data_IF_592165531253
#
_entry.id   IF_592165531253
#
_cell.length_a   1.000
_cell.length_b   1.000
_cell.length_c   1.000
_cell.angle_alpha   90.00
_cell.angle_beta   90.00
_cell.angle_gamma   90.00
#
_symmetry.space_group_name_H-M   'P 1'
#
loop_
_entity.id
_entity.type
_entity.pdbx_description
1 polymer ?
#
# COMPACT_ATOMS: atom_id res chain seq x y z
N UNK A 1 -23.62 -25.71 -15.44
CA UNK A 1 -22.49 -25.82 -15.44
C UNK A 1 -22.27 -24.60 -14.19
N UNK A 2 -23.48 -24.34 -13.25
CA UNK A 2 -23.42 -23.90 -12.50
C UNK A 2 -21.72 -23.73 -10.98
N UNK A 3 -21.77 -25.46 -10.75
CA UNK A 3 -20.91 -25.43 -9.50
C UNK A 3 -19.28 -24.95 -9.97
N UNK A 4 -18.84 -25.05 -11.37
CA UNK A 4 -17.26 -24.99 -11.61
C UNK A 4 -16.95 -23.30 -11.03
N UNK A 5 -17.83 -22.50 -11.70
CA UNK A 5 -17.90 -21.16 -11.73
C UNK A 5 -17.52 -20.48 -9.85
N UNK A 6 -18.47 -21.30 -9.06
CA UNK A 6 -18.63 -20.76 -7.59
C UNK A 6 -17.32 -21.71 -7.19
N UNK A 7 -17.01 -22.62 -7.05
CA UNK A 7 -15.71 -22.98 -6.61
C UNK A 7 -14.46 -22.46 -7.22
N UNK A 8 -14.10 -21.86 -8.27
CA UNK A 8 -13.10 -20.44 -9.11
C UNK A 8 -13.25 -19.31 -8.22
N UNK A 9 -14.74 -18.86 -7.94
CA UNK A 9 -14.75 -17.87 -6.89
C UNK A 9 -14.81 -17.84 -5.39
N UNK A 10 -14.58 -19.44 -5.10
CA UNK A 10 -13.97 -19.84 -3.34
C UNK A 10 -12.41 -19.48 -3.59
N UNK A 11 -12.17 -19.98 -4.18
CA UNK A 11 -10.69 -19.38 -4.68
C UNK A 11 -9.68 -18.66 -4.80
N UNK A 12 -10.17 -17.82 -5.35
CA UNK A 12 -10.13 -16.57 -5.77
C UNK A 12 -10.56 -15.64 -4.58
N UNK A 13 -11.42 -15.97 -3.86
CA UNK A 13 -12.14 -14.72 -2.69
C UNK A 13 -10.73 -15.38 -1.38
N UNK A 14 -10.05 -17.29 -1.59
CA UNK A 14 -9.06 -17.16 -0.75
C UNK A 14 -7.95 -16.58 -0.84
N UNK A 15 -7.76 -16.23 -2.21
CA UNK A 15 -6.43 -15.49 -2.72
C UNK A 15 -6.44 -14.26 -2.40
N UNK A 16 -7.69 -13.38 -2.24
CA UNK A 16 -8.28 -12.06 -2.17
C UNK A 16 -8.24 -12.19 -0.24
N UNK A 17 -8.39 -12.78 0.22
CA UNK A 17 -8.02 -13.04 2.21
C UNK A 17 -6.52 -13.32 2.26
N UNK A 18 -5.54 -13.50 0.93
CA UNK A 18 -4.02 -13.63 2.07
C UNK A 18 -3.32 -12.23 1.22
N UNK A 19 -3.52 -12.32 0.01
CA UNK A 19 -3.70 -10.27 -0.65
C UNK A 19 -3.76 -9.55 0.39
N UNK A 20 -4.92 -9.19 0.91
CA UNK A 20 -5.43 -8.55 1.86
C UNK A 20 -4.23 -8.41 3.33
N UNK A 21 -3.82 -9.78 3.70
CA UNK A 21 -3.08 -9.91 4.67
C UNK A 21 -1.44 -9.45 4.43
N UNK A 22 -0.82 -9.63 3.07
CA UNK A 22 0.08 -9.18 2.87
C UNK A 22 -0.07 -7.39 2.08
N UNK A 23 -0.73 -7.14 1.99
CA UNK A 23 -1.02 -5.78 1.36
C UNK A 23 -1.23 -4.93 2.94
N UNK A 24 -1.27 -5.81 4.09
CA UNK A 24 -1.48 -4.43 5.64
C UNK A 24 -0.08 -5.05 6.32
N UNK A 25 0.20 -6.34 6.03
CA UNK A 25 2.05 -6.48 6.42
C UNK A 25 2.70 -5.23 5.71
N UNK A 26 2.39 -5.42 4.14
CA UNK A 26 3.54 -4.31 3.21
C UNK A 26 3.47 -2.63 3.93
N UNK A 27 1.78 -2.64 4.24
CA UNK A 27 1.58 -1.38 4.82
C UNK A 27 2.36 -0.90 6.18
N UNK A 28 2.51 -2.20 7.27
CA UNK A 28 3.07 -1.38 8.40
C UNK A 28 4.32 -1.66 7.91
N UNK A 29 5.26 -2.48 7.21
CA UNK A 29 6.73 -2.33 6.61
C UNK A 29 7.07 -0.85 6.30
N UNK A 30 6.10 -0.07 5.24
CA UNK A 30 6.03 1.28 5.17
C UNK A 30 5.73 1.99 6.51
N UNK A 31 5.06 1.70 7.05
CA UNK A 31 4.92 2.85 8.07
C UNK A 31 6.15 3.07 9.27
N UNK A 32 6.65 1.89 9.27
CA UNK A 32 8.02 1.42 9.73
C UNK A 32 9.52 2.05 9.63
N UNK A 33 9.50 1.59 8.32
CA UNK A 33 10.55 2.28 7.51
C UNK A 33 10.06 4.10 7.36
N UNK A 34 9.22 4.42 6.66
CA UNK A 34 9.24 5.61 7.00
C UNK A 34 8.99 6.53 8.75
N UNK A 35 8.77 5.94 9.61
CA UNK A 35 8.91 6.20 10.87
C UNK A 35 10.61 6.02 10.91
N UNK A 36 11.53 5.39 10.66
CA UNK A 36 13.00 5.12 11.34
C UNK A 36 13.78 5.78 10.04
N UNK A 37 13.09 6.30 8.69
CA UNK A 37 13.12 7.80 8.00
C UNK A 37 13.32 8.97 8.75
N UNK A 38 12.46 8.81 9.24
CA UNK A 38 11.97 10.46 9.71
C UNK A 38 13.05 10.81 11.27
N UNK A 39 13.50 9.89 11.90
CA UNK A 39 14.31 9.80 13.26
C UNK A 39 15.84 9.84 12.60
N UNK A 40 15.78 9.20 11.45
CA UNK A 40 17.17 9.23 11.09
C UNK A 40 17.64 10.96 10.54
N UNK A 41 16.14 11.70 9.92
CA UNK A 41 16.22 12.95 9.21
C UNK A 41 16.59 13.80 10.26
N UNK A 42 16.16 13.56 11.55
CA UNK A 42 15.90 14.33 12.74
C UNK A 42 17.53 14.55 13.09
N UNK A 43 17.80 13.42 13.31
CA UNK A 43 19.30 12.94 13.91
C UNK A 43 20.26 14.00 12.92
N UNK A 44 20.18 13.82 12.07
CA UNK A 44 21.27 15.08 10.94
C UNK A 44 20.84 16.04 11.14
N UNK A 45 19.51 16.71 11.42
CA UNK A 45 19.19 17.84 11.49
C UNK A 45 19.52 18.67 12.84
N UNK A 46 19.33 17.92 14.12
CA UNK A 46 19.78 18.12 15.17
C UNK A 46 21.40 17.86 15.58
N UNK A 47 22.35 17.22 14.83
CA UNK A 47 24.04 17.29 14.34
C UNK A 47 24.81 18.56 13.68
N UNK A 48 23.40 18.94 12.79
CA UNK A 48 23.72 20.03 11.93
C UNK A 48 23.59 21.20 12.68
N UNK A 49 22.48 20.97 13.31
CA UNK A 49 22.40 22.48 14.33
C UNK A 49 23.56 22.91 15.63
N UNK A 50 24.13 21.54 15.99
CA UNK A 50 24.69 21.51 16.69
C UNK A 50 26.13 21.96 16.21
N UNK A 51 26.23 21.26 15.18
CA UNK A 51 27.66 22.34 14.44
C UNK A 51 27.71 23.92 14.12
N UNK A 52 26.26 23.81 13.65
CA UNK A 52 26.51 25.47 13.43
C UNK A 52 26.11 26.27 14.49
N UNK A 53 25.34 26.00 15.55
CA UNK A 53 25.48 26.75 17.14
C UNK A 53 27.00 26.48 17.95
N UNK A 54 27.69 25.69 17.31
CA UNK A 54 29.26 25.36 18.16
C UNK A 54 29.49 26.49 17.89
N UNK A 55 30.76 27.21 19.03
CA UNK A 55 31.08 28.54 19.27
C UNK A 55 32.45 28.73 18.27
N UNK A 56 32.28 29.78 17.42
CA UNK A 56 33.79 30.28 17.25
C UNK A 56 35.23 30.32 18.03
N UNK A 57 35.61 29.79 17.93
CA UNK A 57 37.03 29.79 19.22
C UNK A 57 37.24 31.32 19.06
N UNK A 58 36.69 32.32 20.11
CA UNK A 58 37.11 34.09 20.02
C UNK A 58 38.32 34.00 20.52
N UNK A 59 38.19 33.14 22.11
CA UNK A 59 39.54 33.63 22.72
C UNK A 59 39.69 32.60 23.59
N UNK A 60 41.20 32.24 24.07
CA UNK A 60 41.16 31.27 25.19
C UNK A 60 42.92 30.63 25.08
N UNK A 61 43.15 29.58 25.75
CA UNK A 61 44.65 29.23 25.38
C UNK A 61 44.61 27.78 24.16
N UNK A 62 45.95 27.69 23.68
CA UNK A 62 46.00 26.81 22.62
C UNK A 62 45.65 25.52 23.48
N UNK A 63 45.53 25.13 24.12
CA UNK A 63 45.15 23.63 24.60
C UNK A 63 43.24 23.84 24.32
N UNK A 64 42.74 24.78 25.11
CA UNK A 64 41.08 25.65 24.60
C UNK A 64 41.10 25.30 23.09
N UNK A 65 41.89 25.71 22.04
CA UNK A 65 41.77 25.73 20.44
C UNK A 65 41.63 23.81 20.24
N UNK A 66 42.99 23.12 20.40
CA UNK A 66 43.20 22.35 20.56
C UNK A 66 41.98 20.91 20.46
N UNK A 67 41.06 21.37 22.08
CA UNK A 67 39.99 21.09 22.44
C UNK A 67 38.78 20.96 21.82
N UNK A 68 38.48 22.05 21.52
CA UNK A 68 37.25 22.84 20.56
C UNK A 68 37.77 21.82 19.45
N UNK A 69 38.86 21.92 18.33
CA UNK A 69 39.16 21.50 17.25
C UNK A 69 38.63 19.88 17.36
N UNK A 70 39.49 19.85 18.05
CA UNK A 70 39.38 17.59 18.26
C UNK A 70 37.30 17.72 18.13
N UNK A 71 36.47 18.40 19.26
CA UNK A 71 35.38 17.98 19.59
C UNK A 71 34.91 18.28 18.00
N UNK A 72 35.14 19.37 17.34
CA UNK A 72 34.25 19.59 15.94
C UNK A 72 34.46 18.53 15.25
N UNK A 73 35.95 18.08 14.90
CA UNK A 73 36.03 16.64 14.46
C UNK A 73 35.33 15.58 14.80
N UNK A 74 35.04 15.31 15.70
CA UNK A 74 34.61 13.85 15.93
C UNK A 74 33.06 14.55 15.90
N UNK A 75 32.20 15.33 15.95
CA UNK A 75 30.65 16.15 15.56
C UNK A 75 30.86 15.75 14.42
N UNK A 76 31.70 16.12 12.80
CA UNK A 76 31.51 15.85 11.60
C UNK A 76 31.36 14.65 11.55
N UNK A 77 32.54 13.84 12.20
CA UNK A 77 32.21 12.43 11.80
C UNK A 77 30.92 11.92 11.86
N UNK A 78 30.94 12.09 13.13
CA UNK A 78 28.82 11.57 13.84
C UNK A 78 28.06 11.98 12.98
N UNK A 79 28.02 13.28 11.99
CA UNK A 79 27.64 13.90 11.32
C UNK A 79 27.59 12.95 9.88
N UNK A 80 28.76 12.55 8.90
CA UNK A 80 28.71 12.34 8.02
C UNK A 80 27.88 11.04 8.24
N UNK A 81 28.47 10.27 9.00
CA UNK A 81 27.65 8.59 9.24
C UNK A 81 26.29 8.74 9.58
N UNK A 82 25.40 9.88 10.68
CA UNK A 82 24.51 10.07 10.33
C UNK A 82 23.88 10.34 8.68
N UNK A 83 24.04 10.89 7.79
CA UNK A 83 23.84 11.36 6.63
C UNK A 83 23.84 9.76 6.24
N UNK A 84 25.04 9.60 6.20
CA UNK A 84 24.98 7.93 5.45
C UNK A 84 23.47 6.96 5.69
N UNK A 85 23.51 6.93 6.69
CA UNK A 85 22.33 6.25 7.69
C UNK A 85 21.10 7.00 7.08
N UNK A 86 20.51 8.40 7.38
CA UNK A 86 19.73 8.83 6.32
C UNK A 86 19.28 8.46 4.97
N UNK A 87 20.62 8.37 4.40
CA UNK A 87 20.50 7.96 2.66
C UNK A 87 20.12 6.42 2.32
N UNK A 88 20.65 5.42 3.74
CA UNK A 88 20.11 3.63 3.94
C UNK A 88 18.60 3.53 4.35
N UNK A 89 18.38 4.66 5.10
CA UNK A 89 17.43 4.55 5.40
C UNK A 89 16.00 5.42 4.46
N UNK A 90 16.07 5.99 3.91
CA UNK A 90 15.28 6.71 2.22
C UNK A 90 15.59 5.38 1.39
N UNK A 91 16.17 4.68 1.17
CA UNK A 91 16.53 3.78 0.14
C UNK A 91 15.54 2.74 0.24
N UNK A 92 15.43 2.14 1.67
CA UNK A 92 14.73 1.31 2.25
C UNK A 92 13.07 1.61 2.66
N UNK A 93 12.80 2.67 2.56
CA UNK A 93 11.29 3.19 2.68
C UNK A 93 10.91 3.34 0.87
N UNK A 94 11.72 4.10 0.08
CA UNK A 94 11.29 3.96 -1.10
C UNK A 94 11.46 1.82 -1.83
N UNK A 95 11.79 1.61 -1.53
CA UNK A 95 11.79 -0.21 -1.78
C UNK A 95 10.18 -0.83 -0.99
N UNK A 96 9.83 -0.29 0.55
CA UNK A 96 9.00 -0.81 1.25
C UNK A 96 7.82 0.25 0.84
N UNK A 97 8.11 1.30 -0.11
CA UNK A 97 6.55 2.14 -0.76
C UNK A 97 6.45 1.28 -1.78
N UNK A 98 7.12 0.88 -2.51
CA UNK A 98 6.83 0.10 -3.81
C UNK A 98 6.78 -1.73 -3.88
N UNK A 99 6.73 -1.93 -2.60
CA UNK A 99 6.57 -3.18 -2.41
C UNK A 99 4.93 -2.96 -1.93
N UNK A 100 4.58 -2.22 -1.19
CA UNK A 100 3.50 -2.05 -0.96
C UNK A 100 2.20 -1.60 -2.00
N UNK A 101 2.76 -0.73 -2.67
CA UNK A 101 2.25 -0.83 -4.00
C UNK A 101 2.30 -1.50 -5.11
N UNK A 102 2.49 -2.49 -4.81
CA UNK A 102 2.73 -3.54 -5.58
C UNK A 102 1.65 -4.55 -5.01
N UNK A 103 1.49 -4.47 -3.64
CA UNK A 103 0.91 -5.32 -2.86
C UNK A 103 -0.59 -5.17 -2.94
N UNK A 104 -0.77 -3.78 -3.15
CA UNK A 104 -2.14 -2.79 -3.05
C UNK A 104 -2.47 -3.16 -4.44
N UNK A 105 -1.87 -3.20 -5.56
CA UNK A 105 -2.42 -3.07 -7.23
C UNK A 105 -2.82 -4.92 -7.83
N UNK A 106 -2.11 -5.30 -7.09
CA UNK A 106 -2.19 -6.89 -7.12
C UNK A 106 -3.67 -7.74 -5.95
N UNK A 107 -3.96 -6.52 -4.99
CA UNK A 107 -5.17 -6.83 -4.33
C UNK A 107 -6.63 -6.49 -5.34
N UNK A 108 -6.40 -5.10 -5.63
CA UNK A 108 -7.25 -4.28 -6.66
C UNK A 108 -7.40 -5.02 -7.35
N UNK A 109 -6.65 -5.60 -8.42
CA UNK A 109 -6.72 -6.65 -9.48
C UNK A 109 -7.79 -7.58 -9.06
N UNK A 110 -7.75 -8.30 -8.21
CA UNK A 110 -8.48 -9.12 -7.52
C UNK A 110 -9.80 -9.09 -7.35
N UNK A 111 -10.07 -7.82 -6.72
CA UNK A 111 -11.46 -7.71 -6.33
C UNK A 111 -11.98 -7.54 -7.33
N UNK A 112 -11.38 -5.97 -8.40
CA UNK A 112 -12.17 -6.12 -9.78
C UNK A 112 -12.49 -7.00 -10.33
N UNK A 113 -11.82 -8.07 -10.83
CA UNK A 113 -12.13 -9.35 -11.14
C UNK A 113 -13.55 -9.86 -10.21
N UNK A 114 -13.57 -9.90 -9.04
CA UNK A 114 -14.70 -10.70 -8.68
C UNK A 114 -15.94 -9.84 -8.87
N UNK A 115 -15.84 -8.53 -8.33
CA UNK A 115 -16.87 -7.43 -8.82
C UNK A 115 -17.39 -7.62 -10.07
N UNK A 116 -16.84 -7.89 -11.25
CA UNK A 116 -16.99 -8.27 -12.43
C UNK A 116 -18.11 -9.24 -12.79
N UNK A 117 -17.42 -10.75 -12.17
CA UNK A 117 -17.98 -11.85 -12.34
C UNK A 117 -19.46 -11.45 -11.35
N UNK A 118 -19.26 -11.14 -10.53
CA UNK A 118 -20.61 -10.54 -9.86
C UNK A 118 -21.71 -10.00 -10.48
N UNK A 119 -21.21 -9.02 -11.17
CA UNK A 119 -21.98 -7.75 -12.08
C UNK A 119 -22.51 -8.83 -13.67
N UNK A 120 -21.78 -9.62 -14.11
CA UNK A 120 -21.85 -10.28 -14.90
C UNK A 120 -23.46 -11.58 -14.51
N UNK A 121 -22.85 -12.38 -13.40
CA UNK A 121 -24.15 -13.01 -12.68
C UNK A 121 -25.32 -12.56 -12.42
N UNK A 122 -25.31 -11.48 -12.13
CA UNK A 122 -26.67 -10.51 -12.03
C UNK A 122 -27.29 -10.14 -13.17
N UNK A 123 -26.57 -10.06 -14.09
CA UNK A 123 -27.27 -9.48 -15.30
C UNK A 123 -27.85 -10.77 -15.94
N UNK A 124 -27.32 -11.92 -15.89
CA UNK A 124 -27.03 -13.37 -16.54
C UNK A 124 -28.87 -13.61 -15.64
N UNK A 125 -29.11 -13.56 -14.48
CA UNK A 125 -29.62 -13.26 -13.98
C UNK A 125 -31.34 -12.75 -14.34
N UNK A 126 -31.16 -11.47 -14.21
CA UNK A 126 -31.89 -10.71 -14.83
C UNK A 126 -32.39 -10.78 -16.32
N UNK A 127 -31.90 -11.41 -17.44
CA UNK A 127 -32.13 -11.73 -18.58
C UNK A 127 -32.78 -13.77 -18.43
N UNK A 128 -32.34 -14.07 -17.43
CA UNK A 128 -33.20 -14.89 -17.21
C UNK A 128 -34.65 -15.23 -16.68
N UNK A 129 -34.61 -14.48 -15.57
CA UNK A 129 -36.14 -13.56 -15.40
C UNK A 129 -36.66 -12.95 -16.14
N UNK A 130 -36.22 -11.97 -16.97
CA UNK A 130 -37.05 -11.55 -17.95
C UNK A 130 -37.57 -12.32 -19.50
N UNK A 131 -36.80 -13.53 -19.41
CA UNK A 131 -37.26 -14.29 -20.21
C UNK A 131 -38.27 -15.33 -19.74
N UNK A 132 -37.96 -15.54 -18.43
CA UNK A 132 -38.99 -16.44 -17.93
C UNK A 132 -40.60 -15.31 -17.94
N UNK A 133 -40.91 -14.36 -17.17
CA UNK A 133 -42.04 -13.81 -17.53
C UNK A 133 -42.20 -13.25 -18.57
N UNK A 134 -41.68 -13.48 -19.86
CA UNK A 134 -42.02 -13.10 -21.23
C UNK A 134 -42.61 -14.81 -21.85
N UNK A 135 -42.27 -15.41 -21.57
CA UNK A 135 -42.68 -17.34 -21.76
C UNK A 135 -44.03 -17.11 -21.42
N UNK A 136 -44.35 -16.65 -19.79
CA UNK A 136 -45.37 -16.67 -19.22
C UNK A 136 -46.48 -15.95 -19.82
N UNK A 137 -46.06 -14.93 -20.39
CA UNK A 137 -47.10 -13.66 -20.85
C UNK A 137 -47.77 -14.14 -22.07
N UNK A 138 -46.90 -14.89 -22.74
CA UNK A 138 -46.62 -15.27 -24.31
C UNK A 138 -47.88 -16.59 -24.13
N UNK A 139 -47.56 -17.56 -22.90
CA UNK A 139 -48.39 -18.45 -22.53
C UNK A 139 -50.39 -18.37 -22.04
N UNK A 140 -50.13 -17.15 -21.16
CA UNK A 140 -51.39 -16.17 -21.28
C UNK A 140 -51.98 -16.01 -22.38
N UNK A 141 -51.48 -15.22 -23.01
CA UNK A 141 -51.88 -14.14 -24.44
C UNK A 141 -52.71 -16.04 -25.26
N UNK A 142 -51.88 -16.78 -25.42
CA UNK A 142 -52.18 -17.74 -26.68
C UNK A 142 -53.48 -18.58 -25.70
N UNK A 143 -52.92 -18.73 -24.06
CA UNK A 143 -55.01 -19.06 -23.84
C UNK A 143 -55.95 -18.43 -23.94
N UNK A 144 -55.64 -17.21 -24.14
CA UNK A 144 -56.98 -16.24 -23.76
C UNK A 144 -57.27 -16.10 -25.37
N UNK A 145 -56.41 -16.29 -26.23
CA UNK A 145 -56.87 -16.27 -27.88
C UNK A 145 -56.92 -17.34 -28.60
N UNK A 146 -56.70 -18.55 -27.66
CA UNK A 146 -57.35 -20.29 -28.35
C UNK A 146 -58.28 -20.71 -27.68
N UNK A 147 -59.16 -20.25 -26.69
CA UNK A 147 -60.57 -20.12 -26.53
C UNK A 147 -61.48 -19.44 -27.08
N UNK A 148 -61.15 -18.50 -28.22
CA UNK A 148 -61.74 -17.79 -29.18
C UNK A 148 -62.26 -18.02 -30.25
N UNK A 149 -62.01 -19.35 -30.71
CA UNK A 149 -61.92 -20.27 -31.39
C UNK A 149 -63.61 -20.94 -31.18
#
# INVERSE_FOLDING_TARGET
MSSAATADDAGLLAVARVRRVRETDSRIGLQTALAEQRAAQKRVDDLRRRLHDADRFAAGSAADFVALRGSLQVLGMVLLAAVEELDQTRTISAAALEAWQRDRAKLAAIEGLLERRLAARRTEAARGEARELDDLATQRWLRRTGEVA
#
